data_IF_083009275017
#
_entry.id   IF_083009275017
#
_cell.length_a   1.000
_cell.length_b   1.000
_cell.length_c   1.000
_cell.angle_alpha   90.00
_cell.angle_beta   90.00
_cell.angle_gamma   90.00
#
_symmetry.space_group_name_H-M   'P 1'
#
loop_
_entity.id
_entity.type
_entity.pdbx_description
1 polymer ?
#
# COMPACT_ATOMS: atom_id res chain seq x y z
N UNK A 1 -3.48 -30.73 4.71
CA UNK A 1 -2.79 -29.57 3.97
C UNK A 1 -3.65 -28.27 4.38
N UNK A 2 -3.30 -27.40 5.30
CA UNK A 2 -3.76 -26.66 6.28
C UNK A 2 -3.93 -24.99 4.99
N UNK A 3 -5.32 -24.97 4.97
CA UNK A 3 -5.27 -23.59 4.39
C UNK A 3 -4.46 -22.21 4.50
N UNK A 4 -3.56 -22.02 3.92
CA UNK A 4 -2.80 -20.50 4.16
C UNK A 4 -3.13 -19.65 4.51
N UNK A 5 -3.11 -18.96 5.13
CA UNK A 5 -4.50 -18.02 5.79
C UNK A 5 -3.52 -16.55 5.94
N UNK A 6 -4.24 -15.32 4.78
CA UNK A 6 -4.08 -13.72 5.09
C UNK A 6 -4.75 -13.14 5.46
N UNK A 7 -4.14 -12.40 6.21
CA UNK A 7 -4.65 -11.15 6.25
C UNK A 7 -4.17 -9.64 5.78
N UNK A 8 -5.46 -9.09 5.17
CA UNK A 8 -4.38 -7.75 5.20
C UNK A 8 -4.42 -6.55 5.52
N UNK A 9 -4.00 -5.64 5.36
CA UNK A 9 -3.19 -4.74 6.39
C UNK A 9 -3.25 -3.40 5.69
N UNK A 10 -4.28 -2.65 5.61
CA UNK A 10 -4.44 -1.36 4.62
C UNK A 10 -4.01 0.25 5.85
N UNK A 11 -2.93 0.65 5.21
CA UNK A 11 -2.92 1.81 5.84
C UNK A 11 -3.43 3.02 5.23
N UNK A 12 -3.90 3.51 6.32
CA UNK A 12 -5.21 4.35 6.38
C UNK A 12 -4.78 5.71 7.30
N UNK A 13 -3.93 5.91 8.39
CA UNK A 13 -3.58 6.45 9.44
C UNK A 13 -3.24 7.99 9.05
N UNK A 14 -2.73 8.23 7.91
CA UNK A 14 -2.49 9.72 7.53
C UNK A 14 -3.14 10.73 7.26
N UNK A 15 -2.66 11.79 7.45
CA UNK A 15 -3.57 13.05 7.58
C UNK A 15 -3.38 13.76 5.86
N UNK A 16 -2.82 12.95 4.72
CA UNK A 16 -2.75 13.74 3.54
C UNK A 16 -2.47 15.29 2.97
N UNK A 17 -1.51 15.56 4.04
CA UNK A 17 -1.31 17.36 3.63
C UNK A 17 -1.00 17.68 2.68
N UNK A 18 -0.39 17.12 1.93
CA UNK A 18 -0.11 17.06 0.40
C UNK A 18 -1.48 16.92 -0.71
N UNK A 19 -2.73 16.46 0.11
CA UNK A 19 -4.01 16.59 -0.80
C UNK A 19 -5.07 17.70 -0.41
N UNK A 20 -4.28 18.14 0.74
CA UNK A 20 -5.16 19.83 1.44
C UNK A 20 -5.27 20.63 -0.33
N UNK A 21 -6.59 21.47 -0.23
CA UNK A 21 -7.66 21.34 0.86
C UNK A 21 -8.51 20.16 1.08
N UNK A 22 -8.55 19.41 -0.01
CA UNK A 22 -9.21 18.28 0.19
C UNK A 22 -9.22 17.90 1.35
N UNK A 23 -8.43 17.20 2.35
CA UNK A 23 -7.98 16.74 3.25
C UNK A 23 -8.51 17.15 4.53
N UNK A 24 -9.02 18.68 4.33
CA UNK A 24 -9.52 19.60 5.23
C UNK A 24 -10.84 19.21 5.48
N UNK A 25 -11.60 18.16 4.04
CA UNK A 25 -12.82 17.56 4.66
C UNK A 25 -13.08 16.15 5.10
N UNK A 26 -12.01 15.51 3.67
CA UNK A 26 -12.17 14.13 3.84
C UNK A 26 -10.91 13.52 4.18
N UNK A 27 -11.03 12.49 4.93
CA UNK A 27 -9.95 11.36 5.03
C UNK A 27 -9.51 11.07 3.81
N UNK A 28 -7.71 10.68 3.40
CA UNK A 28 -7.10 10.75 2.12
C UNK A 28 -7.86 9.73 1.31
N UNK A 29 -8.04 8.44 2.08
CA UNK A 29 -8.39 6.86 1.42
C UNK A 29 -10.42 7.39 1.03
N UNK A 30 -11.35 7.94 1.59
CA UNK A 30 -11.91 8.31 1.61
C UNK A 30 -12.39 9.15 -0.11
N UNK A 31 -11.20 9.97 -0.44
CA UNK A 31 -11.45 10.85 -1.64
C UNK A 31 -12.20 10.51 -2.95
N UNK A 32 -13.26 10.80 -3.19
CA UNK A 32 -14.05 10.03 -4.59
C UNK A 32 -13.38 9.87 -5.54
N UNK A 33 -13.26 8.69 -6.39
CA UNK A 33 -12.58 7.87 -7.29
C UNK A 33 -13.06 7.66 -8.66
N UNK A 34 -12.89 7.61 -9.60
CA UNK A 34 -13.47 7.36 -10.93
C UNK A 34 -15.00 8.01 -11.25
N UNK A 35 -15.59 7.67 -12.19
CA UNK A 35 -16.92 8.09 -12.77
C UNK A 35 -18.19 7.73 -11.77
N UNK A 36 -17.83 6.71 -11.25
CA UNK A 36 -19.05 5.93 -9.59
C UNK A 36 -18.87 6.84 -8.62
N UNK A 37 -17.81 7.87 -8.42
CA UNK A 37 -16.96 8.62 -7.15
C UNK A 37 -17.03 8.03 -6.35
N UNK A 38 -16.47 6.57 -5.99
CA UNK A 38 -16.57 5.88 -5.05
C UNK A 38 -15.01 6.32 -4.16
N UNK A 39 -15.52 5.97 -3.11
CA UNK A 39 -13.53 6.50 -1.95
C UNK A 39 -12.67 5.34 -2.72
N UNK A 40 -11.21 6.21 -2.75
CA UNK A 40 -10.52 4.93 -3.46
C UNK A 40 -10.24 3.93 -1.97
N UNK A 41 -10.49 3.41 -0.97
CA UNK A 41 -10.18 2.86 0.01
C UNK A 41 -11.32 1.51 -0.62
N UNK A 42 -12.47 2.02 -1.44
CA UNK A 42 -13.45 1.02 -1.86
C UNK A 42 -12.93 0.16 -2.74
N UNK A 43 -11.99 0.17 -3.31
CA UNK A 43 -11.38 0.05 -4.49
C UNK A 43 -10.39 -1.52 -3.86
N UNK A 44 -9.51 -0.45 -3.01
CA UNK A 44 -8.85 -1.11 -2.04
C UNK A 44 -9.04 -2.25 -1.45
N UNK A 45 -10.35 -2.29 -0.61
CA UNK A 45 -11.14 -3.42 -0.22
C UNK A 45 -11.96 -4.48 -1.35
N UNK A 46 -12.14 -3.77 -2.08
CA UNK A 46 -13.01 -4.90 -3.30
C UNK A 46 -11.69 -5.75 -4.15
N UNK A 47 -10.65 -4.99 -4.36
CA UNK A 47 -9.58 -5.60 -4.89
C UNK A 47 -9.11 -7.05 -3.88
N UNK A 48 -9.30 -6.57 -2.55
CA UNK A 48 -8.30 -7.89 -1.48
C UNK A 48 -9.56 -8.58 -1.50
N UNK A 49 -10.94 -8.17 -1.40
CA UNK A 49 -12.38 -9.21 -1.47
C UNK A 49 -12.37 -10.03 -2.83
N UNK A 50 -11.98 -9.32 -4.19
CA UNK A 50 -11.59 -10.27 -5.22
C UNK A 50 -10.89 -11.38 -5.55
N UNK A 51 -9.80 -10.79 -4.86
CA UNK A 51 -8.29 -12.33 -4.36
C UNK A 51 -8.32 -12.76 -3.72
N UNK A 52 -9.63 -13.14 -2.84
CA UNK A 52 -9.70 -13.88 -1.67
C UNK A 52 -9.13 -13.64 -0.32
N UNK A 53 -8.14 -12.64 -0.30
CA UNK A 53 -8.21 -11.69 0.96
C UNK A 53 -9.12 -11.09 1.17
N UNK A 54 -10.25 -11.85 2.46
CA UNK A 54 -11.66 -11.29 3.39
C UNK A 54 -10.89 -10.50 4.40
N UNK A 55 -9.76 -11.26 5.56
CA UNK A 55 -9.67 -10.52 6.51
C UNK A 55 -8.91 -8.99 6.13
N UNK A 56 -9.64 -8.17 6.71
CA UNK A 56 -8.81 -6.67 6.48
C UNK A 56 -8.72 -5.79 7.98
N UNK A 57 -7.32 -5.74 8.22
CA UNK A 57 -7.37 -4.88 9.40
C UNK A 57 -6.88 -3.13 8.13
N UNK A 58 -7.62 -2.46 8.86
CA UNK A 58 -7.59 -0.79 8.45
C UNK A 58 -6.62 -0.25 9.36
N UNK A 59 -5.81 -0.02 9.59
CA UNK A 59 -4.87 0.61 10.17
C UNK A 59 -5.36 2.32 10.51
N UNK A 60 -5.52 3.04 11.07
CA UNK A 60 -6.67 4.35 10.83
C UNK A 60 -6.03 5.39 12.24
N UNK A 61 -6.19 6.62 11.82
CA UNK A 61 -6.00 7.43 12.72
C UNK A 61 -6.55 8.47 12.39
N UNK A 62 -5.82 9.63 11.65
CA UNK A 62 -6.92 10.71 10.52
C UNK A 62 -8.15 10.86 10.10
N UNK A 63 -8.88 11.17 11.38
CA UNK A 63 -10.67 11.19 10.71
C UNK A 63 -10.90 9.80 9.79
N UNK A 64 -10.09 8.61 11.27
CA UNK A 64 -11.10 7.40 11.10
C UNK A 64 -12.27 7.03 11.38
N UNK A 65 -13.23 7.73 11.99
CA UNK A 65 -14.53 7.66 11.61
C UNK A 65 -15.33 8.05 10.47
N UNK A 66 -14.32 8.76 9.77
CA UNK A 66 -15.42 9.16 8.19
C UNK A 66 -15.11 7.56 7.52
N UNK A 67 -14.35 6.33 7.78
CA UNK A 67 -13.67 4.92 7.51
C UNK A 67 -14.74 4.53 8.17
N UNK A 68 -14.88 4.60 9.30
CA UNK A 68 -15.89 3.17 10.27
C UNK A 68 -17.24 3.57 9.43
N UNK A 69 -17.73 4.90 9.55
CA UNK A 69 -19.07 5.15 9.50
C UNK A 69 -19.48 4.62 8.31
N UNK A 70 -18.33 4.73 7.38
CA UNK A 70 -18.71 3.67 6.00
C UNK A 70 -18.40 2.52 5.54
N UNK A 71 -17.62 1.71 5.88
CA UNK A 71 -17.32 0.46 6.04
C UNK A 71 -17.80 -0.65 7.29
N UNK A 72 -18.50 0.62 7.93
CA UNK A 72 -19.03 -0.47 8.78
C UNK A 72 -17.79 -1.82 9.43
N UNK A 73 -19.24 -3.23 9.82
CA UNK A 73 -18.20 -4.21 9.74
C UNK A 73 -17.42 -4.77 8.57
N UNK A 74 -17.61 -4.12 7.40
CA UNK A 74 -17.48 -4.77 6.21
C UNK A 74 -18.10 -5.86 5.51
N UNK A 75 -19.00 -6.30 6.07
CA UNK A 75 -20.16 -7.20 5.72
C UNK A 75 -20.55 -7.04 3.92
N UNK A 76 -21.07 -5.35 4.04
CA UNK A 76 -21.77 -4.98 2.71
C UNK A 76 -20.60 -5.15 1.56
N UNK A 77 -19.54 -5.45 1.67
CA UNK A 77 -18.52 -5.36 0.85
C UNK A 77 -18.34 -7.07 1.08
N UNK A 78 -18.58 -7.63 1.67
CA UNK A 78 -18.17 -9.14 1.56
C UNK A 78 -16.39 -9.73 1.56
N UNK A 79 -16.29 -8.71 3.05
CA UNK A 79 -15.16 -8.71 3.94
C UNK A 79 -15.30 -8.37 5.24
N UNK A 80 -14.27 -8.90 6.64
CA UNK A 80 -14.43 -8.56 8.25
C UNK A 80 -13.59 -7.66 8.21
N UNK A 81 -13.59 -6.55 8.92
CA UNK A 81 -12.86 -5.12 8.64
C UNK A 81 -12.45 -5.49 10.44
N UNK A 82 -11.31 -4.99 10.79
CA UNK A 82 -10.97 -4.59 11.99
C UNK A 82 -9.75 -3.46 12.23
N UNK A 83 -10.69 -2.61 13.02
CA UNK A 83 -10.27 -1.10 13.02
C UNK A 83 -9.07 -1.07 13.99
N UNK A 84 -8.19 -0.49 13.73
CA UNK A 84 -6.78 -0.48 14.40
C UNK A 84 -6.33 1.00 14.42
N UNK A 85 -6.70 1.45 15.49
CA UNK A 85 -5.95 3.01 15.62
C UNK A 85 -4.93 3.32 16.10
N UNK A 86 -3.64 3.86 15.65
CA UNK A 86 -2.11 4.45 15.82
C UNK A 86 -2.69 4.30 17.16
N UNK A 87 -1.00 3.98 17.48
CA UNK A 87 -0.35 4.40 18.84
C UNK A 87 0.48 5.64 18.75
N UNK A 88 0.31 6.69 19.80
CA UNK A 88 1.11 8.07 19.24
C UNK A 88 2.25 7.79 20.06
N UNK A 89 2.77 6.95 20.35
CA UNK A 89 4.10 6.07 20.81
C UNK A 89 5.00 5.55 19.91
N UNK A 90 4.05 5.44 18.49
CA UNK A 90 4.35 4.73 17.58
C UNK A 90 4.32 4.97 16.17
N UNK A 91 5.20 6.10 15.40
CA UNK A 91 4.73 6.82 14.45
C UNK A 91 4.31 6.16 13.37
N UNK A 92 4.69 6.70 12.06
CA UNK A 92 4.61 6.13 11.35
C UNK A 92 3.96 5.07 10.54
N UNK A 93 4.50 4.52 9.15
CA UNK A 93 3.19 3.18 8.70
C UNK A 93 4.10 2.38 9.56
N UNK A 94 5.28 1.75 9.93
CA UNK A 94 5.84 0.57 10.27
C UNK A 94 5.89 0.84 11.71
N UNK A 95 5.13 1.99 12.68
CA UNK A 95 4.83 2.40 13.51
C UNK A 95 3.19 1.35 13.89
N UNK A 96 2.49 1.73 12.92
CA UNK A 96 1.16 1.80 12.85
C UNK A 96 1.21 -0.40 12.90
N UNK A 97 1.73 -0.21 11.68
CA UNK A 97 2.45 -2.59 11.63
C UNK A 97 2.56 -2.77 13.04
N UNK A 98 3.27 -2.43 13.60
CA UNK A 98 4.09 -2.64 15.29
C UNK A 98 2.61 -2.89 15.66
N UNK A 99 2.37 -1.68 16.06
CA UNK A 99 1.26 -1.83 17.20
C UNK A 99 -0.05 -2.49 16.67
N UNK A 100 -0.46 -3.15 15.64
CA UNK A 100 -1.56 -4.35 15.17
C UNK A 100 -0.87 -5.19 15.96
N UNK A 101 0.48 -5.41 15.26
CA UNK A 101 1.27 -6.90 15.69
C UNK A 101 1.05 -7.22 17.06
N UNK A 102 1.38 -6.03 17.91
CA UNK A 102 1.35 -5.93 19.27
C UNK A 102 -0.15 -6.33 20.12
N UNK A 103 -0.94 -5.91 19.43
CA UNK A 103 -2.36 -6.01 19.46
C UNK A 103 -2.89 -7.63 19.18
N UNK A 104 -2.06 -8.30 18.67
CA UNK A 104 -2.46 -9.83 18.13
C UNK A 104 -3.49 -9.85 16.99
N UNK A 105 -3.33 -8.91 15.99
CA UNK A 105 -4.42 -8.46 15.02
C UNK A 105 -3.76 -9.64 14.14
N UNK A 106 -2.44 -9.93 13.88
CA UNK A 106 -1.97 -11.13 12.56
C UNK A 106 -2.18 -12.33 13.27
N UNK A 107 -2.79 -12.53 14.73
CA UNK A 107 -2.45 -13.88 15.19
C UNK A 107 -3.14 -14.95 14.62
N UNK A 108 -2.97 -16.36 14.39
CA UNK A 108 -3.31 -17.52 13.26
C UNK A 108 -3.35 -17.43 11.77
N UNK A 109 -2.81 -16.35 11.25
CA UNK A 109 -2.54 -15.77 9.72
C UNK A 109 -0.94 -16.31 9.77
N UNK A 110 -0.85 -16.44 8.27
CA UNK A 110 0.32 -17.00 8.29
C UNK A 110 1.23 -15.94 7.01
N UNK A 111 0.57 -15.25 6.45
CA UNK A 111 1.22 -14.29 5.72
C UNK A 111 -0.15 -12.52 5.87
N UNK A 112 1.01 -11.40 5.83
CA UNK A 112 0.22 -10.42 5.72
C UNK A 112 0.29 -9.82 4.56
N UNK A 113 -0.77 -9.06 3.99
CA UNK A 113 -0.81 -8.45 2.32
C UNK A 113 -0.91 -6.89 3.31
N UNK A 114 0.26 -5.83 3.16
CA UNK A 114 0.48 -4.92 3.41
C UNK A 114 0.22 -3.94 2.02
N UNK A 115 -0.60 -3.04 2.35
CA UNK A 115 -1.44 -2.40 1.39
C UNK A 115 -1.12 -0.77 1.59
N UNK A 116 -0.60 -0.21 0.91
CA UNK A 116 -0.55 1.29 1.22
C UNK A 116 -1.89 2.08 0.89
N UNK A 117 -3.11 2.97 1.66
CA UNK A 117 -4.05 3.15 1.06
C UNK A 117 -4.42 4.05 0.03
N UNK A 118 -3.56 4.83 -0.11
CA UNK A 118 -3.94 5.85 -1.30
C UNK A 118 -3.29 5.24 -2.56
N UNK A 119 -3.17 3.93 -2.91
CA UNK A 119 -2.64 2.92 -3.78
C UNK A 119 -3.80 2.60 -4.81
N UNK A 120 -4.07 3.11 -6.35
CA UNK A 120 -4.79 2.23 -6.90
C UNK A 120 -4.40 1.16 -7.61
N UNK A 121 -4.70 0.25 -8.23
CA UNK A 121 -3.82 -0.75 -8.87
C UNK A 121 -5.10 -2.07 -9.39
N UNK A 122 -5.22 -2.80 -10.50
CA UNK A 122 -5.71 -3.72 -10.19
C UNK A 122 -4.80 -5.42 -10.75
N UNK A 123 -3.54 -4.93 -9.75
CA UNK A 123 -2.54 -6.12 -9.55
C UNK A 123 -3.57 -7.53 -8.91
N UNK A 124 -2.65 -8.70 -9.31
CA UNK A 124 -2.89 -9.50 -9.35
C UNK A 124 -2.34 -10.30 -7.88
N UNK A 125 -2.93 -10.12 -7.10
CA UNK A 125 -2.74 -10.28 -5.59
C UNK A 125 -3.01 -11.91 -5.59
N UNK A 126 -3.69 -12.43 -6.23
CA UNK A 126 -3.58 -14.01 -5.97
C UNK A 126 -2.04 -14.88 -6.84
N UNK A 127 -1.49 -13.85 -7.84
CA UNK A 127 -0.40 -14.71 -8.44
C UNK A 127 0.88 -13.94 -7.64
N UNK A 128 1.01 -12.58 -6.77
CA UNK A 128 1.62 -12.29 -6.22
C UNK A 128 1.57 -13.17 -4.82
N UNK A 129 0.72 -13.39 -4.28
CA UNK A 129 0.81 -14.57 -3.00
C UNK A 129 0.88 -15.78 -3.49
N UNK A 130 0.99 -16.29 -4.41
CA UNK A 130 1.77 -17.56 -4.94
C UNK A 130 3.08 -17.35 -4.59
N UNK A 131 3.25 -16.40 -5.82
CA UNK A 131 5.04 -16.34 -5.70
C UNK A 131 5.75 -15.97 -4.43
N UNK A 132 5.01 -15.35 -3.75
CA UNK A 132 5.87 -14.95 -2.39
C UNK A 132 5.57 -16.41 -1.16
N UNK A 133 5.18 -16.92 -1.62
CA UNK A 133 4.80 -18.59 -0.91
C UNK A 133 5.77 -19.50 -1.49
N UNK A 134 6.04 -19.48 -2.72
CA UNK A 134 6.69 -20.39 -3.66
C UNK A 134 7.91 -20.65 -3.65
N UNK A 135 8.87 -19.30 -3.65
CA UNK A 135 9.65 -18.36 -3.29
C UNK A 135 10.14 -18.98 -1.30
N UNK A 136 9.54 -18.79 -0.60
CA UNK A 136 9.22 -18.82 0.73
C UNK A 136 9.86 -17.86 0.76
N UNK A 137 9.59 -16.68 0.57
CA UNK A 137 10.23 -15.14 1.01
C UNK A 137 9.52 -14.86 2.29
N UNK A 138 10.50 -13.77 3.16
CA UNK A 138 10.09 -13.19 4.21
C UNK A 138 9.15 -12.62 3.68
N UNK A 139 10.06 -11.63 2.85
CA UNK A 139 8.64 -10.26 2.12
C UNK A 139 8.67 -10.70 0.75
N UNK A 140 7.67 -10.14 -0.21
CA UNK A 140 7.24 -9.93 -1.34
C UNK A 140 7.08 -8.64 -1.99
N UNK A 141 7.53 -7.91 -2.50
CA UNK A 141 7.14 -6.26 -3.33
C UNK A 141 6.81 -6.65 -4.61
N UNK A 142 5.58 -5.86 -4.59
CA UNK A 142 4.99 -5.49 -5.47
C UNK A 142 5.76 -4.19 -6.65
N UNK A 143 6.14 -4.45 -7.54
CA UNK A 143 7.42 -3.92 -8.55
C UNK A 143 7.06 -3.31 -10.26
N UNK A 144 6.60 -2.20 -10.02
CA UNK A 144 6.28 -1.70 -11.29
C UNK A 144 7.71 -1.32 -12.20
N UNK A 145 7.64 -1.57 -13.83
CA UNK A 145 8.94 -1.75 -14.67
C UNK A 145 8.56 -0.46 -15.67
N UNK A 146 7.57 0.44 -14.99
CA UNK A 146 6.76 1.00 -15.86
C UNK A 146 6.54 2.65 -15.53
N UNK A 147 7.70 3.34 -15.10
CA UNK A 147 8.04 4.27 -14.10
C UNK A 147 8.80 5.19 -14.96
N UNK A 148 8.06 6.80 -15.37
CA UNK A 148 8.66 7.63 -16.16
C UNK A 148 8.91 8.69 -14.92
N UNK A 149 10.26 9.15 -15.01
CA UNK A 149 10.66 10.68 -13.76
C UNK A 149 9.38 11.53 -14.66
N UNK A 150 9.33 12.44 -13.71
CA UNK A 150 8.67 13.77 -13.40
C UNK A 150 9.23 14.94 -14.39
N UNK A 151 10.36 15.03 -14.18
CA UNK A 151 11.91 15.59 -14.74
C UNK A 151 12.37 15.63 -16.14
N UNK A 152 13.05 16.56 -16.86
CA UNK A 152 13.79 16.15 -17.65
C UNK A 152 15.06 15.81 -17.01
N UNK A 153 15.80 15.00 -17.48
CA UNK A 153 17.28 13.85 -17.46
C UNK A 153 17.99 14.57 -18.55
N UNK A 154 19.38 15.53 -18.10
CA UNK A 154 20.37 15.49 -18.29
C UNK A 154 21.67 14.51 -18.69
N UNK A 155 22.37 14.42 -19.30
CA UNK A 155 23.43 14.17 -19.67
C UNK A 155 24.75 15.62 -19.65
N UNK A 156 25.38 15.25 -19.11
CA UNK A 156 26.45 16.59 -19.04
C UNK A 156 27.66 15.69 -19.16
N UNK A 157 29.01 16.46 -20.00
CA UNK A 157 29.91 16.26 -19.85
C UNK A 157 31.01 17.44 -19.41
N UNK A 158 31.22 18.03 -18.24
CA UNK A 158 31.49 18.56 -17.50
C UNK A 158 30.20 19.84 -17.22
N UNK A 159 30.31 20.56 -17.51
CA UNK A 159 29.36 21.67 -17.56
C UNK A 159 28.15 21.90 -18.75
N UNK A 160 29.01 21.41 -19.85
CA UNK A 160 28.05 21.09 -20.84
C UNK A 160 27.17 19.82 -21.16
N UNK A 161 25.67 20.73 -21.15
CA UNK A 161 24.91 19.37 -21.83
C UNK A 161 24.70 18.85 -23.30
N UNK A 162 25.07 17.57 -23.29
CA UNK A 162 25.24 16.93 -24.31
C UNK A 162 23.91 15.78 -24.58
N UNK A 163 22.92 15.83 -23.36
CA UNK A 163 21.83 14.99 -23.86
C UNK A 163 20.75 16.21 -22.96
N UNK A 164 19.50 15.75 -23.35
CA UNK A 164 18.17 16.07 -22.66
C UNK A 164 17.28 15.52 -23.03
N UNK A 165 16.64 14.54 -22.02
CA UNK A 165 15.41 13.68 -22.47
C UNK A 165 14.60 14.23 -21.12
N UNK A 166 13.21 14.36 -22.07
CA UNK A 166 12.19 15.08 -20.50
C UNK A 166 11.19 13.80 -20.59
N UNK A 167 10.77 13.81 -18.72
CA UNK A 167 10.37 12.53 -18.63
C UNK A 167 10.52 10.89 -18.94
N UNK A 168 11.73 10.88 -19.00
CA UNK A 168 12.27 9.83 -19.87
C UNK A 168 12.16 8.67 -18.53
N UNK A 169 11.55 7.04 -19.09
CA UNK A 169 11.32 5.88 -18.35
C UNK A 169 12.62 5.61 -17.50
N UNK A 170 12.51 5.78 -16.43
CA UNK A 170 13.24 5.15 -15.02
C UNK A 170 14.50 4.14 -15.02
N UNK A 171 13.68 3.30 -16.23
CA UNK A 171 14.88 1.75 -16.41
C UNK A 171 15.43 1.34 -15.17
N UNK A 172 14.29 1.29 -13.64
CA UNK A 172 14.34 0.64 -13.12
C UNK A 172 12.85 -0.06 -12.29
N UNK A 173 12.78 -0.86 -11.93
CA UNK A 173 11.77 -1.29 -10.95
C UNK A 173 11.39 -0.42 -9.74
N UNK A 174 10.66 -0.07 -9.48
CA UNK A 174 9.94 1.08 -8.47
C UNK A 174 9.00 0.36 -7.43
N UNK A 175 8.78 -0.05 -6.44
CA UNK A 175 7.90 -0.32 -5.40
C UNK A 175 6.32 0.46 -5.49
N UNK A 176 5.22 -0.40 -5.85
CA UNK A 176 4.12 0.51 -5.81
C UNK A 176 3.41 0.33 -4.55
N UNK A 177 3.69 0.09 -3.43
CA UNK A 177 3.17 0.38 -2.00
C UNK A 177 2.22 -0.73 -1.64
N UNK A 178 2.66 -2.01 -2.22
CA UNK A 178 1.60 -3.16 -2.00
C UNK A 178 2.89 -4.47 -1.77
N UNK A 179 2.69 -5.30 -0.76
CA UNK A 179 3.83 -5.97 -0.28
C UNK A 179 3.21 -7.15 0.37
N UNK A 180 3.34 -8.82 0.15
CA UNK A 180 3.32 -9.16 0.79
C UNK A 180 4.55 -10.13 2.21
N UNK A 181 4.10 -9.85 3.53
CA UNK A 181 4.92 -10.74 4.40
C UNK A 181 5.06 -11.74 5.15
N UNK A 182 5.65 -12.46 5.82
CA UNK A 182 5.28 -13.48 6.65
C UNK A 182 5.56 -13.41 7.94
N UNK A 183 4.10 -13.54 9.06
CA UNK A 183 3.78 -13.07 10.23
C UNK A 183 4.82 -12.92 11.14
N UNK A 184 5.49 -13.76 11.08
CA UNK A 184 6.90 -14.01 11.93
C UNK A 184 8.15 -13.16 11.77
N UNK A 185 8.04 -12.62 10.75
CA UNK A 185 9.03 -11.44 10.80
C UNK A 185 8.57 -10.28 11.27
N UNK A 186 7.08 -10.04 11.67
CA UNK A 186 6.66 -8.82 12.18
C UNK A 186 7.53 -8.51 12.97
N UNK A 187 8.09 -9.46 14.01
CA UNK A 187 8.50 -9.32 15.20
C UNK A 187 9.77 -8.86 15.17
N UNK A 188 10.53 -8.76 14.22
CA UNK A 188 11.39 -7.37 13.75
C UNK A 188 11.25 -5.74 13.98
N UNK A 189 9.95 -5.54 13.75
CA UNK A 189 9.40 -4.33 14.26
C UNK A 189 9.79 -3.80 15.47
N UNK A 190 9.71 -5.09 16.54
CA UNK A 190 10.30 -4.42 17.86
C UNK A 190 11.41 -4.35 17.90
N UNK A 191 12.31 -4.34 17.29
CA UNK A 191 13.90 -4.28 17.34
C UNK A 191 14.12 -2.69 16.86
N UNK A 192 13.26 -2.47 16.29
CA UNK A 192 13.50 -1.07 15.30
C UNK A 192 12.41 -0.01 15.76
N UNK A 193 11.81 -0.47 16.83
CA UNK A 193 10.98 0.59 17.59
C UNK A 193 11.64 1.38 18.69
N UNK A 194 11.48 2.64 18.39
CA UNK A 194 11.71 3.87 19.37
C UNK A 194 10.62 4.76 19.73
N UNK A 195 10.37 4.96 21.36
CA UNK A 195 9.26 5.47 21.83
C UNK A 195 9.72 7.40 20.84
N UNK A 196 8.30 7.86 20.02
CA UNK A 196 8.21 8.88 19.62
C UNK A 196 9.40 8.82 18.13
N UNK A 197 10.11 8.09 17.66
CA UNK A 197 10.69 7.86 16.37
C UNK A 197 9.82 7.45 15.43
N UNK A 198 10.07 7.96 14.67
CA UNK A 198 8.80 7.52 12.98
C UNK A 198 9.42 6.49 12.50
N UNK A 199 8.93 5.11 12.41
CA UNK A 199 9.16 4.08 12.00
C UNK A 199 8.68 3.72 10.44
N UNK A 200 9.39 3.91 9.20
CA UNK A 200 8.63 3.24 7.94
C UNK A 200 8.94 1.87 7.55
N UNK A 201 7.82 0.99 6.44
CA UNK A 201 7.89 0.14 6.44
C UNK A 201 9.44 0.06 5.14
N UNK A 202 9.64 1.09 4.36
CA UNK A 202 10.30 1.17 2.84
C UNK A 202 11.90 1.43 3.69
N UNK A 203 11.94 2.57 4.61
CA UNK A 203 13.08 2.71 4.72
C UNK A 203 13.93 2.55 6.01
N UNK A 204 13.55 1.30 6.71
CA UNK A 204 14.06 0.43 7.94
C UNK A 204 13.78 -0.94 8.20
N UNK A 205 12.51 -1.23 7.88
CA UNK A 205 12.10 -2.80 7.91
C UNK A 205 12.87 -3.47 6.90
N UNK A 206 12.05 -3.75 5.59
CA UNK A 206 12.69 -3.92 4.68
C UNK A 206 13.79 -3.96 4.50
N UNK A 207 14.86 -2.67 4.56
CA UNK A 207 16.18 -2.96 4.30
C UNK A 207 16.81 -3.87 5.70
N UNK A 208 16.12 -3.57 6.77
CA UNK A 208 16.71 -4.60 7.94
C UNK A 208 16.73 -5.88 7.33
N UNK A 209 15.65 -6.41 7.05
CA UNK A 209 15.31 -7.80 6.44
C UNK A 209 16.23 -8.35 5.52
N UNK A 210 16.51 -7.45 4.34
CA UNK A 210 17.94 -7.44 3.47
C UNK A 210 19.62 -7.56 3.81
N UNK A 211 19.76 -6.94 4.91
CA UNK A 211 20.74 -6.63 5.59
C UNK A 211 20.59 -8.23 6.28
N UNK A 212 19.90 -8.62 7.38
CA UNK A 212 20.33 -9.73 7.65
C UNK A 212 20.01 -11.30 7.08
N UNK A 213 19.99 -11.42 5.37
CA UNK A 213 19.76 -12.31 4.59
C UNK A 213 18.36 -12.73 4.67
N UNK A 214 17.59 -12.39 4.96
CA UNK A 214 16.18 -12.60 5.02
C UNK A 214 15.66 -12.86 3.30
N UNK A 215 15.20 -13.52 2.63
CA UNK A 215 14.94 -13.71 1.31
C UNK A 215 13.52 -12.77 0.85
N UNK A 216 14.14 -11.80 0.43
CA UNK A 216 13.01 -10.37 0.11
C UNK A 216 12.86 -10.65 -1.50
N UNK A 217 11.64 -10.85 -1.77
CA UNK A 217 11.55 -11.09 -3.35
C UNK A 217 10.79 -10.14 -4.03
N UNK A 218 10.87 -9.39 -5.53
CA UNK A 218 10.51 -8.81 -6.02
C UNK A 218 9.27 -9.12 -7.12
N UNK A 219 7.93 -8.96 -7.26
CA UNK A 219 6.81 -9.28 -7.95
C UNK A 219 6.92 -8.17 -9.12
N UNK A 220 7.49 -8.71 -10.18
CA UNK A 220 7.34 -7.67 -11.44
C UNK A 220 6.15 -7.82 -12.23
N UNK A 221 5.56 -6.55 -12.03
CA UNK A 221 3.99 -6.29 -12.71
C UNK A 221 4.05 -5.28 -13.68
N UNK A 222 3.02 -5.28 -14.86
CA UNK A 222 2.61 -4.19 -15.10
C UNK A 222 1.24 -3.77 -15.43
N UNK A 223 0.48 -4.03 -14.40
CA UNK A 223 -0.44 -3.56 -13.64
C UNK A 223 -0.35 -2.16 -13.88
N UNK A 224 -1.54 -2.03 -13.99
CA UNK A 224 -2.63 -0.33 -13.66
C UNK A 224 -2.04 -0.03 -12.19
N UNK A 225 -0.82 1.03 -11.96
CA UNK A 225 -1.10 1.73 -10.81
C UNK A 225 -0.96 3.02 -10.45
N UNK A 226 -1.29 3.72 -9.70
CA UNK A 226 -2.08 5.42 -9.46
C UNK A 226 -1.17 5.36 -7.94
N UNK A 227 -0.92 6.01 -7.38
CA UNK A 227 0.18 6.84 -6.70
C UNK A 227 -1.55 8.07 -6.27
N UNK A 228 -2.10 7.76 -5.20
CA UNK A 228 -3.28 9.52 -5.12
C UNK A 228 -2.51 9.92 -3.78
N UNK A 229 -1.31 11.04 -3.79
CA UNK A 229 -0.85 10.88 -2.95
C UNK A 229 -0.76 12.92 -2.81
N UNK A 230 -0.97 13.08 -3.85
CA UNK A 230 -0.65 15.06 -4.32
C UNK A 230 -2.19 15.41 -4.82
N UNK A 231 -2.60 16.52 -4.56
CA UNK A 231 -3.80 17.42 -5.32
C UNK A 231 -3.19 17.26 -6.76
N UNK A 232 -2.37 17.46 -7.52
CA UNK A 232 -1.65 17.55 -8.36
C UNK A 232 -1.68 15.53 -9.32
N UNK A 233 -1.29 14.86 -8.56
CA UNK A 233 -1.82 13.57 -8.99
C UNK A 233 -3.15 13.06 -9.43
N UNK A 234 -3.92 13.55 -8.52
CA UNK A 234 -5.41 13.21 -8.14
C UNK A 234 -6.54 14.34 -9.06
N UNK A 235 -6.13 15.41 -9.74
CA UNK A 235 -6.39 16.54 -10.50
C UNK A 235 -6.20 15.71 -11.93
N UNK A 236 -5.14 14.83 -12.44
CA UNK A 236 -4.53 14.57 -13.10
C UNK A 236 -4.86 13.00 -13.32
N UNK A 237 -5.53 12.31 -12.77
CA UNK A 237 -5.80 10.70 -12.88
C UNK A 237 -7.39 10.96 -13.33
N UNK A 238 -7.44 10.41 -15.18
CA UNK A 238 -9.12 10.75 -15.61
C UNK A 238 -9.38 9.79 -14.94
N UNK A 239 -10.88 9.54 -14.61
CA UNK A 239 -11.73 8.87 -14.01
C UNK A 239 -11.95 7.72 -14.96
N UNK A 240 -12.46 7.96 -16.71
CA UNK A 240 -12.66 6.80 -17.27
C UNK A 240 -11.19 6.06 -17.42
N UNK A 241 -9.83 6.27 -17.47
CA UNK A 241 -8.70 5.19 -16.79
C UNK A 241 -8.79 4.31 -15.67
N UNK A 242 -9.22 5.09 -14.24
CA UNK A 242 -9.65 4.13 -13.32
C UNK A 242 -10.93 3.45 -13.86
N UNK A 243 -11.98 3.78 -14.31
CA UNK A 243 -13.15 2.55 -14.48
C UNK A 243 -12.84 1.36 -15.55
N UNK A 244 -11.93 1.85 -16.87
CA UNK A 244 -11.41 0.76 -17.62
C UNK A 244 -10.49 0.26 -16.84
N UNK A 245 -9.25 0.74 -15.75
CA UNK A 245 -8.43 -0.46 -15.15
C UNK A 245 -9.34 -1.17 -13.83
N UNK A 246 -9.83 -0.18 -13.42
CA UNK A 246 -10.87 -1.16 -11.92
C UNK A 246 -12.32 -1.06 -11.74
N UNK A 247 -12.83 -0.68 -12.55
CA UNK A 247 -14.80 -0.86 -12.93
C UNK A 247 -14.88 -2.10 -12.37
N UNK A 248 -14.82 -3.47 -12.46
CA UNK A 248 -15.07 -4.70 -12.65
C UNK A 248 -15.24 -4.91 -11.40
N UNK A 249 -13.98 -3.92 -10.37
CA UNK A 249 -14.50 -4.29 -9.05
C UNK A 249 -15.45 -3.77 -8.29
N UNK A 250 -16.69 -2.77 -9.37
CA UNK A 250 -17.11 -2.30 -9.20
C UNK A 250 -18.93 -2.63 -9.49
N UNK A 251 -18.66 -3.50 -10.31
CA UNK A 251 -19.99 -4.75 -11.10
C UNK A 251 -20.72 -5.55 -9.65
#
# INVERSE_FOLDING_TARGET
MGTHRVKGAVLCGGTGSRLRPLTYYFQKTMIPIGLKQKPLLEYVIRLMKYHGVADVALLVNYKAEQIMNYFDDGTRFGVRLEYVHDDPNYRGNGGALLNASRRGVFSGFDDVLIYYGDILTNLDLTDMLRIHREKDAAATLALSTNYTVSVGVAEVAGTKIVSLREKPPLGKPVVIGVLAVKTEVLEILEELAKPQQELDIMQHFIPLLIERGYHVEGYLTDAFWYDVGSTERYEKLDPHVVDEALGFLLA
#
